data_IF_754655067193
#
_entry.id   IF_754655067193
#
_cell.length_a   1.000
_cell.length_b   1.000
_cell.length_c   1.000
_cell.angle_alpha   90.00
_cell.angle_beta   90.00
_cell.angle_gamma   90.00
#
_symmetry.space_group_name_H-M   'P 1'
#
loop_
_entity.id
_entity.type
_entity.pdbx_description
1 polymer ?
#
# COMPACT_ATOMS: atom_id res chain seq x y z
N UNK A 1 -6.30 -8.60 7.35
CA UNK A 1 -5.91 -7.31 7.28
C UNK A 1 -4.34 -7.74 7.34
N UNK A 2 -3.34 -7.19 6.38
CA UNK A 2 -2.12 -7.76 6.35
C UNK A 2 -1.35 -6.10 6.05
N UNK A 3 -0.14 -5.79 6.34
CA UNK A 3 0.49 -4.60 7.01
C UNK A 3 2.08 -4.88 6.43
N UNK A 4 2.16 -4.06 5.09
CA UNK A 4 3.62 -4.75 5.02
C UNK A 4 4.48 -3.79 5.66
N UNK A 5 4.22 -2.93 6.47
CA UNK A 5 5.47 -2.13 7.48
C UNK A 5 5.57 -2.85 8.48
N UNK A 6 5.20 -4.42 9.25
CA UNK A 6 5.90 -5.12 9.93
C UNK A 6 6.85 -6.41 9.68
N UNK A 7 7.04 -6.36 8.08
CA UNK A 7 7.81 -6.68 7.62
C UNK A 7 9.46 -5.82 7.43
N UNK A 8 9.10 -4.31 8.01
CA UNK A 8 10.60 -3.63 8.02
C UNK A 8 10.74 -3.18 9.43
N UNK A 9 9.88 -4.38 10.67
CA UNK A 9 10.58 -4.19 11.65
C UNK A 9 11.78 -4.79 11.86
N UNK A 10 12.85 -5.14 11.30
CA UNK A 10 14.48 -5.46 12.15
C UNK A 10 15.51 -4.30 12.62
N UNK A 11 16.21 -4.89 13.15
CA UNK A 11 17.20 -4.45 13.97
C UNK A 11 18.47 -5.51 13.32
N UNK A 12 19.62 -4.22 13.04
CA UNK A 12 19.86 -3.10 12.82
C UNK A 12 18.36 -2.22 11.53
N UNK A 13 17.86 -1.20 11.62
CA UNK A 13 16.87 -0.87 10.03
C UNK A 13 18.17 -0.08 9.29
N UNK A 14 17.69 -0.45 8.28
CA UNK A 14 18.77 -0.37 7.18
C UNK A 14 17.98 -0.87 5.46
N UNK A 15 18.02 0.42 4.70
CA UNK A 15 17.21 0.18 3.46
C UNK A 15 18.13 -0.09 2.42
N UNK A 16 17.92 -1.25 1.96
CA UNK A 16 19.56 -1.70 0.72
C UNK A 16 18.95 -2.76 0.04
N UNK A 17 19.06 -3.06 -1.27
CA UNK A 17 18.15 -4.17 -1.93
C UNK A 17 18.41 -5.53 -1.40
N UNK A 18 19.10 -5.65 -0.62
CA UNK A 18 19.02 -7.11 0.00
C UNK A 18 17.77 -7.24 1.10
N UNK A 19 17.92 -5.75 2.41
CA UNK A 19 16.51 -5.60 3.05
C UNK A 19 15.32 -5.54 2.49
N UNK A 20 15.26 -4.85 1.50
CA UNK A 20 13.74 -4.90 0.71
C UNK A 20 13.56 -5.92 -0.03
N UNK A 21 14.60 -7.30 -0.28
CA UNK A 21 14.11 -8.34 -1.05
C UNK A 21 13.77 -9.62 0.25
N UNK A 22 14.79 -9.27 1.55
CA UNK A 22 13.89 -9.83 2.60
C UNK A 22 12.26 -9.50 3.31
N UNK A 23 12.25 -8.45 3.38
CA UNK A 23 10.84 -7.56 3.31
C UNK A 23 10.08 -7.98 2.16
N UNK A 24 10.36 -8.00 0.72
CA UNK A 24 8.90 -8.60 0.24
C UNK A 24 8.97 -9.96 -0.46
N UNK A 25 10.24 -10.86 0.27
CA UNK A 25 10.11 -12.52 0.83
C UNK A 25 9.01 -12.39 1.82
N UNK A 26 9.11 -11.78 2.77
CA UNK A 26 8.32 -11.77 4.38
C UNK A 26 7.05 -11.34 3.64
N UNK A 27 6.86 -10.67 2.96
CA UNK A 27 5.39 -10.06 2.51
C UNK A 27 4.55 -11.20 1.78
N UNK A 28 5.19 -11.98 0.79
CA UNK A 28 5.09 -12.86 -0.10
C UNK A 28 4.78 -14.53 1.16
N UNK A 29 5.42 -14.55 1.90
CA UNK A 29 5.25 -15.99 2.92
C UNK A 29 4.02 -15.48 3.53
N UNK A 30 3.83 -14.59 3.82
CA UNK A 30 2.49 -14.11 4.67
C UNK A 30 1.60 -14.13 3.82
N UNK A 31 1.17 -13.28 2.47
CA UNK A 31 0.41 -13.46 1.69
C UNK A 31 0.13 -14.93 0.93
N UNK A 32 0.76 -15.95 0.35
CA UNK A 32 0.70 -17.29 0.32
C UNK A 32 -0.03 -18.13 1.11
N UNK A 33 0.30 -17.93 2.78
CA UNK A 33 -0.37 -19.06 3.86
C UNK A 33 -1.51 -18.14 4.43
N UNK A 34 -2.47 -16.79 3.84
CA UNK A 34 -2.99 -16.46 3.93
C UNK A 34 -4.67 -17.21 2.67
N UNK A 35 -3.83 -16.87 1.13
CA UNK A 35 -3.99 -17.20 0.43
C UNK A 35 -4.60 -18.61 0.55
N UNK A 36 -3.90 -19.53 1.09
CA UNK A 36 -3.47 -21.11 0.51
C UNK A 36 -4.98 -21.64 2.49
N UNK A 37 -5.54 -20.43 2.77
CA UNK A 37 -6.05 -20.66 4.03
C UNK A 37 -7.30 -20.76 3.44
N UNK A 38 -8.14 -21.91 3.56
CA UNK A 38 -9.56 -21.95 2.88
C UNK A 38 -10.66 -21.37 4.39
N UNK A 39 -10.07 -21.13 5.00
CA UNK A 39 -11.06 -19.83 5.95
C UNK A 39 -11.47 -18.73 6.10
N UNK A 40 -10.45 -18.09 5.11
CA UNK A 40 -10.49 -16.57 4.76
C UNK A 40 -11.00 -16.53 3.28
N UNK A 41 -11.86 -15.65 3.62
CA UNK A 41 -12.65 -15.57 2.20
C UNK A 41 -12.32 -14.43 1.68
N UNK A 42 -11.72 -13.01 2.34
CA UNK A 42 -10.90 -11.91 2.05
C UNK A 42 -9.55 -11.62 2.59
N UNK A 43 -8.98 -11.35 1.64
CA UNK A 43 -7.42 -10.55 2.00
C UNK A 43 -7.38 -9.08 1.84
N UNK A 44 -6.96 -8.19 2.64
CA UNK A 44 -6.51 -7.05 2.84
C UNK A 44 -5.65 -7.06 3.17
N UNK A 45 -4.70 -6.66 1.97
CA UNK A 45 -3.04 -5.87 2.03
C UNK A 45 -2.76 -4.73 1.77
N UNK A 46 -2.19 -4.00 3.21
CA UNK A 46 -2.26 -2.22 2.63
C UNK A 46 -0.21 -2.23 2.54
N UNK A 47 0.32 -1.67 1.80
CA UNK A 47 1.75 -0.82 2.15
C UNK A 47 1.92 0.04 1.27
N UNK A 48 3.10 0.71 1.45
CA UNK A 48 3.84 1.96 0.66
C UNK A 48 4.11 1.42 -0.83
N UNK A 49 3.65 1.05 -2.09
CA UNK A 49 4.02 0.41 -3.03
C UNK A 49 3.55 1.93 -3.90
N UNK A 50 4.73 2.27 -4.06
CA UNK A 50 5.03 3.60 -5.02
C UNK A 50 5.55 3.69 -6.44
N UNK A 51 5.88 1.78 -6.41
CA UNK A 51 6.42 1.74 -8.47
C UNK A 51 5.65 0.83 -8.53
N UNK A 52 5.77 0.56 -9.51
CA UNK A 52 4.71 -0.77 -10.26
C UNK A 52 4.96 -1.96 -10.17
N UNK A 53 6.84 -1.80 -10.25
CA UNK A 53 8.05 -3.19 -9.80
C UNK A 53 7.60 -3.60 -8.66
N UNK A 54 7.18 -3.10 -7.96
CA UNK A 54 6.96 -4.02 -6.13
C UNK A 54 5.71 -4.55 -6.00
N UNK A 55 4.98 -3.67 -6.84
CA UNK A 55 3.43 -4.75 -6.75
C UNK A 55 3.95 -5.88 -7.75
N UNK A 56 4.33 -6.02 -8.85
CA UNK A 56 4.96 -6.59 -9.31
C UNK A 56 5.82 -8.11 -8.79
N UNK A 57 6.93 -7.42 -8.14
CA UNK A 57 7.82 -8.43 -7.49
C UNK A 57 7.01 -9.27 -6.39
N UNK A 58 6.21 -8.15 -5.35
CA UNK A 58 5.10 -9.43 -4.72
C UNK A 58 4.44 -10.40 -5.35
N UNK A 59 3.48 -9.84 -6.40
CA UNK A 59 2.60 -11.01 -7.40
C UNK A 59 3.59 -12.10 -8.00
N UNK A 60 4.28 -11.83 -8.32
CA UNK A 60 5.46 -13.06 -8.90
C UNK A 60 5.80 -14.03 -7.79
N UNK A 61 5.91 -13.69 -6.96
CA UNK A 61 6.34 -14.32 -5.52
C UNK A 61 5.19 -15.20 -5.08
N UNK A 62 4.07 -14.87 -5.61
CA UNK A 62 2.95 -15.76 -4.94
C UNK A 62 2.14 -16.72 -5.89
N UNK A 63 2.50 -18.35 -4.96
CA UNK A 63 1.83 -19.57 -5.68
C UNK A 63 0.60 -19.91 -6.21
N UNK A 64 0.18 -19.54 -5.80
CA UNK A 64 -1.55 -19.88 -6.18
C UNK A 64 -2.06 -18.46 -6.40
N UNK A 65 -3.07 -19.09 -7.84
CA UNK A 65 -3.65 -17.75 -8.78
C UNK A 65 -5.36 -18.06 -8.34
N UNK A 66 -5.51 -19.10 -7.43
CA UNK A 66 -7.00 -18.94 -7.05
C UNK A 66 -7.93 -17.72 -6.47
N UNK A 67 -7.72 -16.66 -7.23
CA UNK A 67 -7.96 -15.42 -6.09
C UNK A 67 -8.49 -14.46 -6.74
N UNK A 68 -9.66 -14.06 -6.71
CA UNK A 68 -9.87 -11.87 -7.21
C UNK A 68 -9.15 -11.03 -6.90
N UNK A 69 -8.21 -10.48 -7.73
CA UNK A 69 -7.36 -9.57 -7.40
C UNK A 69 -7.67 -8.36 -7.44
N UNK A 70 -7.92 -7.31 -7.04
CA UNK A 70 -8.33 -5.76 -6.64
C UNK A 70 -7.06 -5.04 -6.55
N UNK A 71 -6.61 -3.93 -7.29
CA UNK A 71 -5.58 -3.28 -7.02
C UNK A 71 -5.71 -1.99 -6.60
N UNK A 72 -5.64 -1.28 -5.97
CA UNK A 72 -6.27 0.42 -5.78
C UNK A 72 -5.27 1.29 -5.08
N UNK A 73 -4.85 2.56 -5.91
CA UNK A 73 -4.13 3.18 -5.32
C UNK A 73 -5.01 4.53 -4.87
N UNK A 74 -4.35 4.74 -3.05
CA UNK A 74 -5.74 5.83 -2.80
C UNK A 74 -4.39 7.32 -2.88
N UNK A 75 -4.84 8.20 -3.85
CA UNK A 75 -4.34 9.31 -4.48
C UNK A 75 -4.78 11.02 -3.85
N UNK A 76 -4.34 11.54 -3.87
CA UNK A 76 -4.16 12.88 -3.56
C UNK A 76 -3.71 14.02 -3.89
N UNK A 77 -4.36 15.32 -4.24
CA UNK A 77 -3.75 16.14 -4.28
C UNK A 77 -2.08 16.87 -3.66
N UNK A 78 -1.31 17.41 -4.07
CA UNK A 78 -0.05 17.97 -3.39
C UNK A 78 -0.62 18.45 -2.08
N UNK A 79 -1.59 19.96 -2.33
CA UNK A 79 -1.88 20.54 -1.18
C UNK A 79 -2.46 19.38 0.04
N UNK A 80 -3.37 18.66 -0.54
CA UNK A 80 -3.78 17.98 0.52
C UNK A 80 -3.05 16.56 1.47
N UNK A 81 -1.90 16.24 0.79
CA UNK A 81 -0.75 15.09 1.17
C UNK A 81 0.17 16.19 2.14
N UNK A 82 0.19 17.94 2.00
CA UNK A 82 1.08 18.62 2.88
C UNK A 82 1.02 18.75 4.36
N UNK A 83 -0.93 19.03 3.62
CA UNK A 83 -1.46 19.48 4.44
C UNK A 83 -1.67 18.64 5.93
N UNK A 84 -1.90 17.37 5.73
CA UNK A 84 -1.88 16.28 6.32
C UNK A 84 -0.55 15.77 7.05
N UNK A 85 0.51 16.13 5.98
CA UNK A 85 1.79 15.62 7.03
C UNK A 85 2.30 16.95 7.96
N UNK A 86 1.75 18.12 7.40
CA UNK A 86 2.04 19.46 8.11
C UNK A 86 1.29 19.29 9.53
N UNK A 87 0.14 18.43 9.94
CA UNK A 87 -0.78 18.42 10.71
C UNK A 87 0.59 17.17 11.97
N UNK A 88 0.66 15.86 10.88
CA UNK A 88 1.58 15.36 11.74
C UNK A 88 2.79 15.86 12.51
N UNK A 89 3.51 16.45 11.33
CA UNK A 89 4.76 17.58 12.08
C UNK A 89 4.53 18.41 13.41
N UNK A 90 3.25 18.95 13.43
CA UNK A 90 2.62 19.74 14.26
C UNK A 90 2.78 18.72 15.60
N UNK A 91 1.78 17.52 15.56
CA UNK A 91 1.79 16.61 16.60
C UNK A 91 3.10 16.26 17.19
N UNK A 92 4.24 16.29 16.48
CA UNK A 92 5.72 15.33 16.49
C UNK A 92 5.68 14.08 16.44
N UNK A 93 4.52 13.60 15.12
CA UNK A 93 4.81 12.57 14.77
C UNK A 93 5.85 12.55 13.43
N UNK A 94 5.92 13.02 13.09
CA UNK A 94 7.01 13.36 11.29
C UNK A 94 7.82 14.25 11.67
N UNK A 95 8.84 14.12 10.82
CA UNK A 95 9.58 15.22 10.40
C UNK A 95 9.36 16.12 9.40
N UNK A 96 10.03 17.52 8.99
CA UNK A 96 9.69 18.09 7.81
C UNK A 96 10.02 17.52 6.80
N UNK A 97 11.84 16.19 6.36
CA UNK A 97 11.90 16.00 5.51
C UNK A 97 10.93 14.90 4.49
N UNK A 98 9.67 14.58 5.18
CA UNK A 98 8.62 13.57 4.88
C UNK A 98 7.95 14.59 3.59
N UNK A 99 8.01 15.44 3.70
CA UNK A 99 6.82 16.27 3.06
C UNK A 99 7.40 16.10 1.33
N UNK A 100 8.94 16.27 1.44
CA UNK A 100 9.63 16.70 -0.54
C UNK A 100 9.35 15.30 -0.56
N UNK A 101 10.10 14.19 0.07
CA UNK A 101 9.92 12.74 -0.45
C UNK A 101 9.04 12.12 -0.44
N UNK A 102 7.35 12.52 0.30
CA UNK A 102 6.22 12.11 -0.27
C UNK A 102 5.64 12.86 -1.50
N UNK A 103 5.43 13.88 -1.66
CA UNK A 103 5.54 14.69 -2.65
C UNK A 103 6.18 14.37 -4.08
N UNK A 104 7.29 14.12 -3.91
CA UNK A 104 7.83 13.02 -5.23
C UNK A 104 7.45 12.03 -5.78
N UNK A 105 6.99 11.40 -4.69
CA UNK A 105 6.07 9.75 -5.13
C UNK A 105 4.91 10.16 -5.66
N UNK A 106 4.22 11.21 -6.00
CA UNK A 106 2.44 11.57 -6.03
C UNK A 106 2.21 10.97 -7.13
N UNK A 107 3.09 11.27 -8.38
CA UNK A 107 3.30 11.04 -10.21
C UNK A 107 3.37 9.80 -10.20
N UNK A 108 4.09 8.70 -9.68
CA UNK A 108 4.09 7.84 -9.70
C UNK A 108 2.88 6.60 -9.57
N UNK A 109 1.92 7.39 -8.30
CA UNK A 109 0.98 6.63 -8.20
C UNK A 109 -0.05 6.57 -9.29
N UNK A 110 -0.12 7.84 -10.27
CA UNK A 110 -1.05 7.77 -11.13
C UNK A 110 -0.38 7.01 -12.82
N UNK A 111 0.86 5.97 -12.52
CA UNK A 111 1.18 5.71 -13.47
C UNK A 111 0.96 4.18 -13.20
N UNK A 112 0.71 3.63 -11.97
CA UNK A 112 1.12 2.61 -11.54
C UNK A 112 -0.71 1.52 -12.11
N UNK A 113 -0.73 0.61 -12.67
CA UNK A 113 -1.43 -0.60 -13.00
C UNK A 113 -2.62 -0.69 -12.03
N UNK A 114 -3.73 0.19 -11.01
CA UNK A 114 -4.17 0.31 -10.03
C UNK A 114 -5.63 0.81 -10.39
N UNK A 115 -6.99 0.52 -9.94
CA UNK A 115 -7.51 1.62 -9.81
C UNK A 115 -6.99 2.94 -8.99
N UNK A 116 -7.47 4.27 -9.41
CA UNK A 116 -7.01 5.36 -8.19
C UNK A 116 -8.27 5.84 -7.67
N UNK A 117 -8.31 6.36 -6.31
CA UNK A 117 -9.30 6.90 -6.04
C UNK A 117 -8.33 7.70 -4.88
N UNK A 118 -9.19 9.17 -5.38
CA UNK A 118 -8.71 10.47 -4.89
C UNK A 118 -9.23 10.86 -3.76
N UNK A 119 -8.68 10.64 -2.53
CA UNK A 119 -8.95 10.46 -1.36
C UNK A 119 -9.01 11.95 -0.63
N UNK A 120 -8.30 12.77 -1.46
CA UNK A 120 -8.07 14.25 -1.53
C UNK A 120 -9.05 15.26 -0.22
N UNK A 121 -10.48 15.02 -0.56
CA UNK A 121 -11.54 15.46 0.42
C UNK A 121 -12.57 14.57 0.78
N UNK A 122 -12.12 13.59 0.94
CA UNK A 122 -12.90 12.68 1.66
C UNK A 122 -12.49 11.91 2.90
N UNK A 123 -13.60 10.99 3.56
CA UNK A 123 -12.77 10.68 4.90
C UNK A 123 -12.56 9.13 4.52
N UNK A 124 -11.60 8.18 5.30
CA UNK A 124 -11.07 6.86 5.49
C UNK A 124 -12.71 5.65 5.16
N UNK A 125 -13.64 6.41 5.80
CA UNK A 125 -14.89 5.52 5.65
C UNK A 125 -15.69 5.66 4.00
N UNK A 126 -15.47 6.88 3.92
CA UNK A 126 -16.29 6.89 2.14
C UNK A 126 -15.12 6.91 0.98
N UNK A 127 -13.59 6.58 1.79
CA UNK A 127 -12.93 5.45 0.56
C UNK A 127 -13.25 4.20 0.50
N UNK A 128 -13.47 3.89 1.76
CA UNK A 128 -13.60 2.12 1.86
C UNK A 128 -14.77 1.87 1.45
N UNK A 129 -16.23 2.55 1.47
CA UNK A 129 -17.43 2.68 0.66
C UNK A 129 -17.11 2.42 -0.88
N UNK A 130 -15.89 2.98 -1.41
CA UNK A 130 -15.95 3.36 -2.74
C UNK A 130 -14.42 2.23 -3.16
N UNK A 131 -14.27 1.38 -2.41
CA UNK A 131 -13.63 0.35 -2.52
C UNK A 131 -14.56 -0.93 -3.03
N UNK A 132 -15.76 -0.83 -1.65
CA UNK A 132 -16.77 -2.22 -1.76
C UNK A 132 -17.42 -1.83 -2.79
N UNK A 133 -17.71 -0.75 -2.93
CA UNK A 133 -18.61 -0.65 -4.58
C UNK A 133 -17.87 -1.51 -5.36
N UNK A 134 -16.41 -0.49 -5.95
CA UNK A 134 -15.80 -1.33 -7.04
C UNK A 134 -15.37 -2.55 -6.76
N UNK A 135 -15.52 -3.53 -5.80
CA UNK A 135 -15.42 -5.19 -6.01
C UNK A 135 -16.66 -5.53 -6.33
N UNK A 136 -17.87 -4.76 -5.90
CA UNK A 136 -19.53 -5.78 -5.78
C UNK A 136 -19.85 -5.20 -7.70
N UNK A 137 -19.24 -3.89 -8.07
CA UNK A 137 -20.33 -3.94 -9.21
C UNK A 137 -18.90 -4.49 -10.70
N UNK A 138 -17.72 -4.78 -9.81
CA UNK A 138 -16.89 -4.97 -10.77
C UNK A 138 -16.65 -6.95 -11.25
N UNK A 139 -17.45 -7.21 -10.07
CA UNK A 139 -17.67 -8.92 -10.00
C UNK A 139 -18.79 -9.43 -10.78
#
# INVERSE_FOLDING_TARGET
FLDGEWCWDMSPFNVNDETKNVVVDNISYLLNNFISCLVYENIIFCWVMHEQSIIDDVLSRLEKHDYILYKFSLVCSEQALISRIAKDIKMGMRTKDVINRSVSRLKNYFQMDTDKIDVSNISAKEAAEIIFKHIIYKS
#
